data_IF_892846018602
#
_entry.id   IF_892846018602
#
_cell.length_a   1.000
_cell.length_b   1.000
_cell.length_c   1.000
_cell.angle_alpha   90.00
_cell.angle_beta   90.00
_cell.angle_gamma   90.00
#
_symmetry.space_group_name_H-M   'P 1'
#
loop_
_entity.id
_entity.type
_entity.pdbx_description
1 polymer ?
#
# COMPACT_ATOMS: atom_id res chain seq x y z
N UNK A 1 -15.30 -7.94 -20.63
CA UNK A 1 -13.96 -8.77 -20.48
C UNK A 1 -13.16 -8.20 -18.63
N UNK A 2 -14.63 -7.53 -18.16
CA UNK A 2 -14.18 -7.34 -16.70
C UNK A 2 -14.30 -8.89 -15.90
N UNK A 3 -13.55 -7.96 -14.82
CA UNK A 3 -12.67 -7.38 -14.38
C UNK A 3 -11.27 -7.15 -15.12
N UNK A 4 -10.87 -5.84 -15.04
CA UNK A 4 -9.81 -5.20 -15.47
C UNK A 4 -9.17 -5.06 -14.20
N UNK A 5 -7.59 -5.70 -14.29
CA UNK A 5 -6.69 -5.43 -13.17
C UNK A 5 -5.26 -4.79 -13.66
N UNK A 6 -4.94 -3.73 -13.08
CA UNK A 6 -3.65 -3.23 -13.20
C UNK A 6 -3.10 -3.14 -12.37
N UNK A 7 -1.77 -3.33 -11.98
CA UNK A 7 -0.95 -2.74 -11.67
C UNK A 7 0.52 -1.91 -12.33
N UNK A 8 0.53 -0.59 -11.23
CA UNK A 8 1.32 0.42 -11.51
C UNK A 8 2.45 0.79 -10.85
N UNK A 9 3.60 0.70 -11.75
CA UNK A 9 4.73 1.17 -10.86
C UNK A 9 4.79 2.88 -10.99
N UNK A 10 5.07 4.01 -10.12
CA UNK A 10 5.57 5.61 -10.32
C UNK A 10 5.72 5.77 -9.33
N UNK A 11 6.35 7.29 -9.32
CA UNK A 11 7.17 8.02 -8.34
C UNK A 11 5.60 9.10 -8.20
N UNK A 12 5.70 8.75 -7.11
CA UNK A 12 4.21 9.81 -6.16
C UNK A 12 5.15 10.83 -5.63
N UNK A 13 4.11 12.08 -5.87
CA UNK A 13 4.66 13.48 -4.99
C UNK A 13 3.42 13.74 -4.14
N UNK A 14 4.18 14.37 -3.30
CA UNK A 14 2.54 14.66 -2.35
C UNK A 14 3.48 15.83 -1.38
N UNK A 15 2.70 16.95 -1.37
CA UNK A 15 3.19 18.34 -1.21
C UNK A 15 2.88 18.28 0.89
N UNK A 16 2.29 17.05 1.38
CA UNK A 16 2.52 17.19 2.57
C UNK A 16 2.07 18.43 3.50
N UNK A 17 1.11 19.26 2.59
CA UNK A 17 0.23 20.65 3.58
C UNK A 17 -0.60 19.98 4.76
N UNK A 18 -0.24 20.60 5.76
CA UNK A 18 -1.40 20.31 7.25
C UNK A 18 -0.82 19.30 8.27
N UNK A 19 0.49 18.87 8.05
CA UNK A 19 1.16 17.75 8.88
C UNK A 19 2.84 18.24 9.44
N UNK A 20 3.20 19.78 9.28
CA UNK A 20 4.00 20.75 10.12
C UNK A 20 3.78 19.81 11.63
N UNK A 21 5.44 19.66 11.41
CA UNK A 21 6.16 18.87 12.89
C UNK A 21 5.97 17.47 13.25
N UNK A 22 5.01 16.89 11.84
CA UNK A 22 5.15 15.08 12.15
C UNK A 22 6.42 14.15 11.04
N UNK A 23 6.68 13.43 11.92
CA UNK A 23 8.03 12.72 10.87
C UNK A 23 8.83 13.38 10.33
N UNK A 24 9.33 14.64 10.83
CA UNK A 24 10.40 14.89 10.27
C UNK A 24 11.89 14.54 9.91
N UNK A 25 12.19 13.17 10.86
CA UNK A 25 13.15 12.47 10.39
C UNK A 25 13.06 11.19 9.45
N UNK A 26 13.95 10.36 8.80
CA UNK A 26 14.00 9.66 7.81
C UNK A 26 13.75 10.04 6.77
N UNK A 27 12.67 8.82 5.87
CA UNK A 27 11.94 8.72 4.60
C UNK A 27 10.70 8.22 4.58
N UNK A 28 10.01 7.96 5.95
CA UNK A 28 8.51 7.88 6.42
C UNK A 28 7.55 8.63 5.72
N UNK A 29 7.45 10.09 5.97
CA UNK A 29 6.90 10.91 5.02
C UNK A 29 7.76 11.74 4.63
N UNK A 30 7.46 12.04 3.35
CA UNK A 30 8.87 12.34 2.21
C UNK A 30 7.66 12.98 1.09
N UNK A 31 8.61 14.40 0.29
CA UNK A 31 7.48 15.03 -0.93
C UNK A 31 7.46 14.16 -2.19
N UNK A 32 8.47 13.25 -1.90
CA UNK A 32 8.75 12.09 -2.94
C UNK A 32 9.20 10.49 -2.90
N UNK A 33 7.87 9.55 -3.10
CA UNK A 33 8.45 8.08 -2.89
C UNK A 33 7.77 6.96 -3.85
N UNK A 34 8.45 6.44 -4.55
CA UNK A 34 8.18 5.32 -5.18
C UNK A 34 7.03 4.09 -4.92
N UNK A 35 5.79 4.08 -5.48
CA UNK A 35 4.86 3.10 -5.23
C UNK A 35 4.50 2.22 -6.31
N UNK A 36 4.18 0.74 -5.87
CA UNK A 36 3.53 -0.15 -6.75
C UNK A 36 2.12 -0.24 -5.88
N UNK A 37 1.06 0.20 -7.18
CA UNK A 37 -0.82 0.50 -6.59
C UNK A 37 -1.50 -0.39 -7.94
N UNK A 38 -2.12 -1.09 -7.23
CA UNK A 38 -3.38 -1.83 -7.57
C UNK A 38 -4.48 -1.43 -7.98
N UNK A 39 -4.74 -1.36 -9.29
CA UNK A 39 -6.02 -0.90 -9.78
C UNK A 39 -6.78 -1.90 -10.91
N UNK A 40 -8.46 -1.74 -10.09
CA UNK A 40 -9.20 -2.37 -11.09
C UNK A 40 -10.60 -2.14 -11.38
N UNK A 41 -10.84 -2.40 -12.78
CA UNK A 41 -12.67 -2.07 -12.86
C UNK A 41 -13.00 -3.07 -12.96
N UNK A 42 -14.25 -3.16 -12.15
CA UNK A 42 -15.11 -4.31 -12.15
C UNK A 42 -16.61 -4.33 -12.63
N UNK A 43 -17.18 -5.35 -12.50
CA UNK A 43 -18.57 -5.19 -13.05
C UNK A 43 -19.15 -4.61 -11.30
N UNK A 44 -20.31 -3.87 -11.43
CA UNK A 44 -21.22 -2.98 -10.34
C UNK A 44 -21.38 -4.58 -9.35
N UNK A 45 -22.11 -5.58 -10.05
CA UNK A 45 -22.46 -6.39 -9.36
C UNK A 45 -21.53 -7.54 -8.92
N UNK A 46 -20.37 -7.44 -9.40
CA UNK A 46 -19.46 -8.52 -8.42
C UNK A 46 -17.92 -7.41 -7.75
N UNK A 47 -18.31 -6.29 -7.64
CA UNK A 47 -17.06 -5.57 -6.95
C UNK A 47 -17.09 -5.42 -6.17
N UNK A 48 -17.65 -6.02 -5.01
CA UNK A 48 -17.47 -6.30 -3.61
C UNK A 48 -16.55 -7.18 -3.38
N UNK A 49 -17.21 -8.46 -4.21
CA UNK A 49 -15.95 -9.41 -3.90
C UNK A 49 -14.98 -8.80 -4.45
N UNK A 50 -14.66 -8.71 -5.71
CA UNK A 50 -13.60 -8.19 -5.97
C UNK A 50 -12.66 -7.31 -5.06
N UNK A 51 -13.34 -6.63 -4.46
CA UNK A 51 -12.74 -5.58 -3.07
C UNK A 51 -11.96 -6.35 -2.29
N UNK A 52 -12.62 -7.43 -1.73
CA UNK A 52 -12.37 -8.58 -0.82
C UNK A 52 -10.83 -9.17 -0.88
N UNK A 53 -11.05 -9.86 -2.31
CA UNK A 53 -9.90 -10.42 -2.75
C UNK A 53 -8.99 -8.83 -3.19
N UNK A 54 -9.32 -8.52 -3.23
CA UNK A 54 -7.99 -7.25 -3.32
C UNK A 54 -7.19 -6.77 -2.19
N UNK A 55 -8.46 -6.93 -1.04
CA UNK A 55 -7.71 -6.75 0.51
C UNK A 55 -6.98 -7.97 0.89
N UNK A 56 -7.63 -9.28 0.39
CA UNK A 56 -6.45 -10.09 0.93
C UNK A 56 -4.90 -10.65 0.40
N UNK A 57 -5.25 -9.69 -0.91
CA UNK A 57 -3.99 -9.70 -2.14
C UNK A 57 -2.67 -9.18 -1.40
N UNK A 58 -3.35 -7.58 -0.37
CA UNK A 58 -2.34 -7.12 0.18
C UNK A 58 -2.11 -7.70 1.56
N UNK A 59 -2.88 -8.57 2.00
CA UNK A 59 -2.44 -9.05 3.65
C UNK A 59 -1.33 -10.56 3.20
N UNK A 60 -1.73 -10.97 1.57
CA UNK A 60 -0.30 -11.65 1.37
C UNK A 60 0.81 -10.96 1.01
N UNK A 61 0.88 -9.74 0.86
CA UNK A 61 2.09 -9.41 0.65
C UNK A 61 2.76 -8.95 1.65
N UNK A 62 1.87 -8.46 3.28
CA UNK A 62 2.26 -8.31 4.14
C UNK A 62 2.91 -9.43 4.93
N UNK A 63 2.08 -11.27 4.74
CA UNK A 63 2.27 -12.29 5.66
C UNK A 63 3.47 -12.71 4.66
N UNK A 64 4.20 -12.79 3.12
CA UNK A 64 5.27 -12.72 2.57
C UNK A 64 6.46 -11.62 2.70
N UNK A 65 5.99 -10.85 3.03
CA UNK A 65 7.36 -9.92 4.05
C UNK A 65 7.53 -10.44 5.89
N UNK A 66 6.41 -11.17 6.40
CA UNK A 66 7.17 -11.71 7.52
C UNK A 66 6.59 -10.54 8.62
N UNK A 67 5.77 -9.78 8.28
CA UNK A 67 5.04 -8.70 9.03
C UNK A 67 4.14 -8.70 9.68
N UNK A 68 4.27 -8.13 10.94
CA UNK A 68 2.89 -8.42 11.90
C UNK A 68 1.90 -7.16 11.83
N UNK A 69 1.05 -7.07 11.43
CA UNK A 69 0.07 -6.43 10.91
C UNK A 69 -1.05 -6.02 11.56
N UNK A 70 -2.11 -5.35 11.03
CA UNK A 70 -3.68 -5.35 11.41
C UNK A 70 -4.22 -4.77 10.10
N UNK A 71 -5.37 -5.29 9.96
CA UNK A 71 -6.39 -5.11 9.00
C UNK A 71 -7.47 -3.68 9.72
N UNK A 72 -7.70 -2.78 9.66
CA UNK A 72 -8.55 -1.77 10.04
C UNK A 72 -9.72 -1.27 9.11
N UNK A 73 -10.90 -1.46 9.30
CA UNK A 73 -12.09 -1.49 8.57
C UNK A 73 -12.55 0.38 8.41
N UNK A 74 -11.77 1.26 8.33
CA UNK A 74 -11.85 2.85 8.56
C UNK A 74 -13.34 3.44 9.02
N UNK A 75 -13.28 4.22 9.78
CA UNK A 75 -14.80 4.83 9.68
C UNK A 75 -15.03 6.00 8.68
N UNK A 76 -16.12 6.64 8.77
CA UNK A 76 -16.81 7.41 8.26
C UNK A 76 -16.26 8.62 8.09
N UNK A 77 -15.76 9.06 9.28
CA UNK A 77 -14.86 10.46 9.43
C UNK A 77 -13.15 10.52 9.20
N UNK A 78 -13.20 9.25 8.90
CA UNK A 78 -11.75 9.16 8.13
C UNK A 78 -11.01 8.50 6.79
N UNK A 79 -12.49 7.88 6.46
CA UNK A 79 -12.53 7.97 4.43
C UNK A 79 -12.72 9.12 3.57
N UNK A 80 -11.67 9.49 3.09
CA UNK A 80 -11.75 10.40 2.52
C UNK A 80 -12.32 10.37 0.66
N UNK A 81 -12.93 11.22 0.22
CA UNK A 81 -13.09 11.06 -1.29
C UNK A 81 -12.44 10.95 -1.85
N UNK A 82 -12.74 9.64 -2.56
CA UNK A 82 -13.77 9.49 -3.43
C UNK A 82 -14.73 7.56 -2.66
N UNK A 83 -14.23 7.12 -1.82
CA UNK A 83 -14.12 6.19 -1.17
C UNK A 83 -15.40 5.94 -0.44
N UNK A 84 -15.67 4.84 -1.12
CA UNK A 84 -17.36 4.25 -0.38
C UNK A 84 -16.92 3.37 0.76
N UNK A 85 -16.07 2.85 0.67
CA UNK A 85 -15.44 1.99 1.72
C UNK A 85 -13.89 1.76 1.58
N UNK A 86 -13.53 1.54 2.91
CA UNK A 86 -11.96 1.98 2.83
C UNK A 86 -10.92 0.81 3.99
N UNK A 87 -9.95 -0.36 3.91
CA UNK A 87 -9.22 -0.51 5.02
C UNK A 87 -8.01 -0.45 4.74
N UNK A 88 -7.48 0.09 5.89
CA UNK A 88 -6.04 0.09 6.02
C UNK A 88 -5.20 -1.05 6.89
N UNK A 89 -3.91 -1.31 6.07
CA UNK A 89 -3.22 -1.90 6.68
C UNK A 89 -2.40 -1.30 7.41
N UNK A 90 -2.37 -2.25 8.46
CA UNK A 90 -0.90 -1.32 9.43
C UNK A 90 0.14 -2.31 10.35
N UNK A 91 1.42 -2.02 9.77
CA UNK A 91 2.66 -2.82 10.31
C UNK A 91 2.97 -2.37 11.58
N UNK A 92 3.66 -3.26 12.49
CA UNK A 92 3.88 -2.86 13.95
C UNK A 92 5.50 -2.21 13.61
N UNK A 93 5.71 -1.31 14.24
CA UNK A 93 7.34 -0.50 14.00
C UNK A 93 7.57 -0.86 15.64
N UNK A 94 9.07 -1.65 15.41
CA UNK A 94 9.07 -2.00 17.47
C UNK A 94 9.71 -0.44 17.94
N UNK A 95 11.16 0.14 16.95
CA UNK A 95 11.56 1.31 17.36
C UNK A 95 10.32 2.57 17.84
N UNK A 96 9.46 2.32 17.16
CA UNK A 96 8.36 3.01 17.24
C UNK A 96 7.45 2.70 18.32
N UNK A 97 7.73 1.96 18.41
CA UNK A 97 6.27 1.22 19.55
C UNK A 97 4.56 1.27 19.34
N UNK A 98 4.57 1.47 17.75
CA UNK A 98 3.22 1.77 17.46
C UNK A 98 2.49 0.73 16.14
N UNK A 99 1.33 1.14 15.44
CA UNK A 99 0.88 0.43 14.36
C UNK A 99 0.90 1.62 13.21
N UNK A 100 2.22 1.63 12.56
CA UNK A 100 2.22 2.99 11.25
C UNK A 100 0.96 1.95 9.51
N UNK A 101 0.46 2.98 9.34
CA UNK A 101 -0.37 2.93 7.90
C UNK A 101 0.79 2.59 6.95
N UNK A 102 0.67 1.09 5.87
CA UNK A 102 1.65 0.82 5.16
C UNK A 102 0.74 1.02 3.65
N UNK A 103 -0.59 0.24 3.56
CA UNK A 103 -1.37 -0.26 2.39
C UNK A 103 -2.69 0.61 2.84
N UNK A 104 -3.57 1.61 2.23
CA UNK A 104 -4.63 1.64 1.95
C UNK A 104 -4.87 1.18 0.77
N UNK A 105 -6.51 0.58 0.81
CA UNK A 105 -7.21 -0.47 -0.40
C UNK A 105 -9.07 0.04 -0.28
N UNK A 106 -9.24 1.01 -1.10
CA UNK A 106 -10.39 1.54 -1.38
C UNK A 106 -11.33 1.26 -2.09
N UNK A 107 -12.58 1.21 -1.86
CA UNK A 107 -13.65 0.86 -3.33
C UNK A 107 -14.55 2.28 -3.38
N UNK A 108 -14.28 2.62 -4.73
CA UNK A 108 -14.92 3.94 -4.94
C UNK A 108 -16.39 3.64 -5.57
N UNK A 109 -16.75 2.89 -6.13
CA UNK A 109 -18.09 2.59 -6.65
C UNK A 109 -17.96 2.82 -8.11
N UNK A 110 -19.03 3.72 -8.45
CA UNK A 110 -18.97 4.58 -9.47
C UNK A 110 -18.79 5.68 -9.77
N UNK A 111 -18.27 6.32 -8.04
CA UNK A 111 -17.57 7.68 -8.27
C UNK A 111 -16.90 8.28 -9.24
N UNK A 112 -15.41 7.62 -9.47
CA UNK A 112 -14.93 7.80 -10.66
C UNK A 112 -14.89 7.62 -11.50
N UNK A 113 -15.98 6.63 -12.13
CA UNK A 113 -16.07 5.97 -13.33
C UNK A 113 -17.26 7.13 -14.14
N UNK A 114 -18.44 7.42 -13.25
CA UNK A 114 -19.02 9.16 -13.88
C UNK A 114 -18.21 9.98 -13.72
N UNK A 115 -17.37 10.51 -12.99
CA UNK A 115 -16.95 11.81 -13.49
C UNK A 115 -15.73 11.70 -14.28
N UNK A 116 -15.42 10.33 -14.98
CA UNK A 116 -14.62 10.08 -16.38
C UNK A 116 -15.25 9.19 -17.59
N UNK A 117 -16.37 9.33 -17.56
CA UNK A 117 -17.11 8.39 -17.86
C UNK A 117 -17.06 7.56 -18.74
N UNK A 118 -16.39 6.56 -17.97
CA UNK A 118 -15.99 5.06 -17.89
C UNK A 118 -17.49 3.73 -18.05
N UNK A 119 -17.79 3.81 -18.93
CA UNK A 119 -19.05 2.81 -19.01
C UNK A 119 -18.54 1.20 -19.77
N UNK A 120 -19.19 0.23 -19.33
CA UNK A 120 -19.60 -0.87 -20.20
C UNK A 120 -20.82 -1.14 -20.62
N UNK A 121 -21.35 -2.34 -21.47
CA UNK A 121 -22.26 -2.10 -21.94
C UNK A 121 -22.32 -3.84 -21.92
N UNK A 122 -23.19 -3.62 -21.20
CA UNK A 122 -23.83 -5.64 -20.95
C UNK A 122 -24.91 -5.74 -21.20
N UNK A 123 -25.64 -6.45 -22.14
CA UNK A 123 -26.73 -7.06 -23.19
C UNK A 123 -27.19 -5.57 -23.52
N UNK A 124 -26.89 -4.44 -23.86
CA UNK A 124 -27.50 -3.43 -24.16
C UNK A 124 -27.83 -2.51 -23.12
N UNK A 125 -27.54 -3.00 -22.12
CA UNK A 125 -27.92 -1.79 -21.02
C UNK A 125 -26.44 -1.37 -20.86
N UNK A 126 -26.09 0.21 -20.81
CA UNK A 126 -25.07 0.79 -20.44
C UNK A 126 -24.85 1.36 -19.15
N UNK A 127 -24.13 0.84 -18.24
CA UNK A 127 -23.94 1.25 -17.32
C UNK A 127 -22.68 1.42 -16.48
N UNK A 128 -22.39 2.17 -15.54
CA UNK A 128 -20.70 3.03 -15.07
C UNK A 128 -19.81 1.55 -14.60
N UNK A 129 -18.68 1.23 -14.73
CA UNK A 129 -17.99 0.40 -13.53
C UNK A 129 -17.95 1.31 -12.39
N UNK A 130 -17.64 -0.16 -11.64
CA UNK A 130 -17.24 0.16 -10.22
C UNK A 130 -15.50 0.13 -10.56
N UNK A 131 -14.77 0.91 -9.54
CA UNK A 131 -13.44 1.41 -9.64
C UNK A 131 -13.38 1.40 -7.90
N UNK A 132 -11.78 0.62 -7.55
CA UNK A 132 -10.83 0.47 -6.48
C UNK A 132 -9.95 0.28 -6.85
N UNK A 133 -8.98 0.60 -5.53
CA UNK A 133 -7.20 0.76 -6.00
C UNK A 133 -6.99 0.01 -4.64
N UNK A 134 -5.67 -0.19 -4.51
CA UNK A 134 -4.74 -0.63 -3.19
C UNK A 134 -3.62 0.17 -3.02
N UNK A 135 -2.89 0.48 -2.56
CA UNK A 135 -1.01 0.28 -2.58
C UNK A 135 -1.20 -1.46 -2.03
N UNK A 136 0.21 -1.62 -3.36
CA UNK A 136 0.50 -2.80 -3.03
C UNK A 136 1.92 -2.97 -2.73
N UNK A 137 2.88 -1.72 -2.70
CA UNK A 137 4.12 -1.41 -1.75
C UNK A 137 4.42 -0.18 -2.35
N UNK A 138 4.32 0.80 -1.28
CA UNK A 138 5.18 1.87 -0.85
C UNK A 138 6.89 1.98 -0.59
N UNK A 139 7.14 1.66 -1.30
CA UNK A 139 8.73 1.57 -1.47
C UNK A 139 9.22 1.94 -0.12
N UNK A 140 9.41 3.42 -0.12
CA UNK A 140 10.06 3.91 1.00
C UNK A 140 9.43 3.20 2.57
N UNK A 141 8.10 3.21 2.78
CA UNK A 141 7.71 3.26 4.44
C UNK A 141 8.04 1.53 4.58
N UNK A 142 8.04 0.43 3.58
CA UNK A 142 8.13 -0.76 2.88
C UNK A 142 9.48 -1.18 3.67
N UNK A 143 11.04 -0.30 3.14
CA UNK A 143 12.06 -0.30 3.86
C UNK A 143 12.16 0.17 5.09
N UNK A 144 11.36 0.61 5.63
CA UNK A 144 11.68 1.39 7.22
C UNK A 144 11.08 0.02 8.11
N UNK A 145 9.63 -0.44 7.57
CA UNK A 145 9.20 -1.40 7.89
C UNK A 145 10.23 -2.67 8.04
N UNK A 146 11.02 -3.69 7.24
CA UNK A 146 12.25 -4.13 6.73
C UNK A 146 13.26 -3.88 7.90
N UNK A 147 13.67 -2.38 7.99
CA UNK A 147 14.99 -2.12 8.85
C UNK A 147 14.26 -2.16 10.05
N UNK A 148 13.19 -1.69 10.94
CA UNK A 148 12.76 -1.75 12.29
C UNK A 148 12.04 -3.33 12.62
N UNK A 149 11.50 -3.92 11.48
CA UNK A 149 11.54 -5.45 12.31
C UNK A 149 12.55 -6.74 11.87
N UNK A 150 13.45 -6.47 10.64
CA UNK A 150 14.58 -7.07 10.82
C UNK A 150 16.11 -6.77 11.33
N UNK A 151 15.87 -6.10 11.74
CA UNK A 151 17.28 -5.23 12.84
C UNK A 151 17.91 -6.42 13.66
N UNK A 152 19.06 -6.51 14.01
CA UNK A 152 19.96 -7.40 15.08
C UNK A 152 21.08 -6.44 15.78
N UNK A 153 21.05 -7.26 16.43
CA UNK A 153 21.69 -7.03 17.80
C UNK A 153 23.44 -6.18 17.35
N UNK A 154 23.85 -6.45 16.60
CA UNK A 154 24.76 -5.68 15.34
C UNK A 154 24.78 -4.60 14.54
N UNK A 155 23.78 -4.18 14.42
CA UNK A 155 22.81 -3.46 13.18
C UNK A 155 22.60 -3.98 12.40
N UNK A 156 23.26 -5.09 11.63
CA UNK A 156 22.49 -5.95 10.47
C UNK A 156 21.08 -5.99 10.55
N UNK A 157 20.86 -5.61 9.04
CA UNK A 157 19.35 -6.10 8.86
C UNK A 157 19.31 -7.31 8.10
N UNK A 158 18.47 -8.15 8.10
CA UNK A 158 17.75 -9.62 7.85
C UNK A 158 17.22 -9.17 6.49
N UNK A 159 17.26 -9.62 5.27
CA UNK A 159 16.56 -9.65 4.26
C UNK A 159 15.27 -10.87 4.06
N UNK A 160 14.65 -9.89 4.25
CA UNK A 160 13.16 -11.19 4.31
C UNK A 160 13.10 -11.81 2.98
N UNK A 161 13.44 -13.44 3.26
CA UNK A 161 13.66 -14.88 2.57
C UNK A 161 12.91 -14.68 0.80
N UNK A 162 11.73 -13.81 0.86
CA UNK A 162 10.91 -13.52 -0.24
C UNK A 162 11.63 -12.49 -1.10
N UNK A 163 12.44 -12.02 -0.59
CA UNK A 163 13.14 -10.77 -1.44
C UNK A 163 14.48 -10.96 -2.09
N UNK A 164 15.32 -12.26 -0.70
CA UNK A 164 16.58 -12.71 -1.29
C UNK A 164 17.13 -13.18 -2.58
N UNK A 165 16.08 -13.71 -4.00
CA UNK A 165 16.23 -14.13 -4.94
C UNK A 165 16.55 -12.77 -6.21
N UNK A 166 16.02 -11.51 -5.18
CA UNK A 166 15.81 -10.46 -6.33
C UNK A 166 17.23 -9.27 -5.92
N UNK A 167 18.12 -9.93 -4.74
CA UNK A 167 18.99 -9.26 -4.38
C UNK A 167 20.03 -10.28 -4.55
N UNK A 168 20.51 -10.70 -5.70
CA UNK A 168 21.38 -12.11 -6.11
C UNK A 168 21.43 -13.12 -4.51
N UNK A 169 20.70 -13.74 -3.84
CA UNK A 169 20.52 -14.30 -2.99
C UNK A 169 21.37 -13.95 -1.44
N UNK A 170 21.32 -12.23 -1.49
CA UNK A 170 21.93 -11.79 -0.08
C UNK A 170 20.78 -11.87 0.82
N UNK A 171 21.72 -11.90 2.12
CA UNK A 171 21.27 -12.46 3.35
C UNK A 171 20.98 -11.31 4.34
N UNK A 172 21.73 -10.47 4.19
CA UNK A 172 21.81 -9.37 5.21
C UNK A 172 22.11 -8.15 4.34
N UNK A 173 21.72 -6.65 5.19
CA UNK A 173 22.17 -5.66 4.81
C UNK A 173 23.09 -5.07 5.89
N UNK A 174 24.16 -5.09 5.58
CA UNK A 174 25.77 -4.34 6.74
C UNK A 174 25.49 -3.41 7.34
N UNK A 175 25.82 -3.16 8.80
CA UNK A 175 25.83 -2.07 9.19
C UNK A 175 27.18 -1.15 9.14
N UNK A 176 27.28 0.23 8.56
CA UNK A 176 28.30 0.86 8.08
C UNK A 176 28.30 1.99 9.13
N UNK A 177 28.95 1.72 10.29
CA UNK A 177 29.51 2.55 11.28
C UNK A 177 29.83 3.75 10.56
N UNK A 178 28.73 5.46 10.57
CA UNK A 178 29.63 6.84 10.46
C UNK A 178 30.44 7.00 10.26
N UNK A 179 31.51 6.95 9.72
CA UNK A 179 33.23 7.33 9.71
C UNK A 179 32.99 8.60 10.46
N UNK A 180 33.26 8.76 11.59
CA UNK A 180 33.38 10.24 12.23
C UNK A 180 34.81 10.54 11.42
N UNK A 181 34.28 11.88 10.96
CA UNK A 181 35.41 12.34 9.94
C UNK A 181 35.38 13.88 11.43
#
# INVERSE_FOLDING_TARGET
DLPLRYTGFSTCFRREAGTYGKDLGGIFRVHQFDKVEIFIFSEPDSSWEEYELLRETMEEIMKGLGFHYRVMNMCTGDIGLPNAKQYDLAVVFPGQAMYREMVSCSHDTDFQSRRLNIRDRDNGKIRFVHTMSSTACAVGRTLIAILENYQQADGTVLIPEILQPYLDGEKTIPFLPRKRS
#
